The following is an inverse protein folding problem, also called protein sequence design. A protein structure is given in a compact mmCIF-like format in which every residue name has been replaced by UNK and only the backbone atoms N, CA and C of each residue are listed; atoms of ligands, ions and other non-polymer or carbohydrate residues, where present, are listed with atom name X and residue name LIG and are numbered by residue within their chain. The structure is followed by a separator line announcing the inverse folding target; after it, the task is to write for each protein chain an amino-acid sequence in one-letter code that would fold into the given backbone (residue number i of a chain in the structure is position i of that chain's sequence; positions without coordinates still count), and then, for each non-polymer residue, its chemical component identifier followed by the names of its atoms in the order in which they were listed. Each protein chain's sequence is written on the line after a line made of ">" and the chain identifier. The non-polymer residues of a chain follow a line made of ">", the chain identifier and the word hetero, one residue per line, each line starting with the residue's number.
data_IF_270556302586
#
_entry.id   IF_270556302586
#
_cell.length_a   1.000
_cell.length_b   1.000
_cell.length_c   1.000
_cell.angle_alpha   90.00
_cell.angle_beta   90.00
_cell.angle_gamma   90.00
#
_symmetry.space_group_name_H-M   'P 1'
#
loop_
_entity.id
_entity.type
_entity.pdbx_description
1 polymer ?
#
# COMPACT_ATOMS: atom_id res chain seq x y z
N UNK A 1 13.13 -23.85 5.77
CA UNK A 1 12.25 -24.81 4.84
C UNK A 1 12.80 -25.44 3.34
N UNK A 2 12.25 -26.80 3.45
CA UNK A 2 12.63 -27.41 2.50
C UNK A 2 12.04 -26.75 0.98
N UNK A 3 12.66 -26.36 -0.07
CA UNK A 3 12.34 -26.19 -1.29
C UNK A 3 11.25 -26.53 -1.89
N UNK A 4 10.76 -27.79 -1.74
CA UNK A 4 8.78 -27.86 -2.24
C UNK A 4 7.98 -27.22 -1.35
N UNK A 5 8.01 -27.19 -0.12
CA UNK A 5 7.69 -26.58 0.63
C UNK A 5 7.37 -24.60 0.34
N UNK A 6 8.52 -24.56 0.00
CA UNK A 6 8.82 -22.40 0.00
C UNK A 6 7.80 -22.79 -1.78
N UNK A 7 7.76 -23.67 -2.64
CA UNK A 7 7.18 -23.45 -3.35
C UNK A 7 5.47 -23.28 -3.71
N UNK A 8 5.33 -24.51 -3.08
CA UNK A 8 3.79 -25.03 -2.41
C UNK A 8 3.23 -23.55 -2.01
N UNK A 9 3.57 -22.87 -0.75
CA UNK A 9 3.62 -21.38 -0.49
C UNK A 9 3.28 -20.28 -1.28
N UNK A 10 4.68 -20.18 -2.37
CA UNK A 10 4.34 -19.16 -3.42
C UNK A 10 2.96 -19.78 -4.26
N UNK A 11 3.52 -20.84 -4.36
CA UNK A 11 1.74 -21.19 -5.62
C UNK A 11 0.98 -20.81 -4.84
N UNK A 12 0.82 -20.93 -3.37
CA UNK A 12 -0.68 -20.94 -2.82
C UNK A 12 -1.29 -19.17 -2.47
N UNK A 13 0.06 -18.34 -2.47
CA UNK A 13 0.12 -17.35 -2.34
C UNK A 13 -0.62 -16.66 -4.25
N UNK A 14 0.09 -17.22 -4.76
CA UNK A 14 -0.24 -16.55 -6.38
C UNK A 14 -1.78 -17.09 -6.47
N UNK A 15 -2.57 -18.05 -6.38
CA UNK A 15 -3.55 -18.37 -6.72
C UNK A 15 -4.44 -17.31 -6.11
N UNK A 16 -4.38 -17.04 -4.76
CA UNK A 16 -5.24 -15.91 -3.88
C UNK A 16 -5.13 -14.53 -4.39
N UNK A 17 -3.89 -14.39 -4.61
CA UNK A 17 -3.68 -13.12 -5.62
C UNK A 17 -4.23 -13.07 -6.83
N UNK A 18 -4.29 -14.12 -7.89
CA UNK A 18 -4.74 -14.71 -8.95
C UNK A 18 -6.64 -14.41 -8.97
N UNK A 19 -7.09 -14.99 -7.58
CA UNK A 19 -8.55 -14.81 -7.36
C UNK A 19 -8.88 -13.16 -7.23
N UNK A 20 -8.21 -12.59 -6.37
CA UNK A 20 -8.38 -10.95 -6.16
C UNK A 20 -8.38 -10.36 -8.02
N UNK A 21 -7.07 -10.50 -8.18
CA UNK A 21 -6.62 -10.09 -9.84
C UNK A 21 -8.04 -10.50 -10.51
N UNK A 22 -8.91 -11.46 -10.64
CA UNK A 22 -9.92 -12.21 -11.47
C UNK A 22 -11.38 -11.61 -10.64
N UNK A 23 -11.47 -11.13 -9.56
CA UNK A 23 -12.31 -10.29 -9.38
C UNK A 23 -12.37 -8.77 -9.50
N UNK A 24 -11.14 -8.71 -9.40
CA UNK A 24 -11.37 -6.91 -9.67
C UNK A 24 -11.43 -6.89 -11.44
N UNK A 25 -10.93 -7.92 -12.25
CA UNK A 25 -11.45 -7.51 -13.88
C UNK A 25 -12.83 -7.84 -14.09
N UNK A 26 -13.50 -8.18 -13.03
CA UNK A 26 -14.50 -8.68 -13.43
C UNK A 26 -15.81 -7.75 -12.99
N UNK A 27 -15.09 -7.15 -11.86
CA UNK A 27 -16.09 -6.24 -11.61
C UNK A 27 -14.91 -5.09 -10.82
N UNK A 28 -14.39 -4.12 -11.84
CA UNK A 28 -13.35 -3.26 -11.62
C UNK A 28 -14.14 -2.32 -10.29
N UNK A 29 -15.01 -1.80 -10.13
CA UNK A 29 -15.59 -0.65 -9.03
C UNK A 29 -15.35 -1.35 -8.04
N UNK A 30 -15.56 -2.56 -7.65
CA UNK A 30 -14.81 -3.11 -6.23
C UNK A 30 -13.44 -3.55 -5.93
N UNK A 31 -12.96 -3.52 -6.99
CA UNK A 31 -11.40 -3.58 -6.83
C UNK A 31 -11.04 -1.96 -6.50
N UNK A 32 -11.77 -0.91 -7.09
CA UNK A 32 -11.32 0.71 -6.54
C UNK A 32 -11.60 0.98 -5.52
N UNK A 33 -13.01 0.28 -4.76
CA UNK A 33 -13.23 0.54 -3.55
C UNK A 33 -12.29 -0.26 -2.50
N UNK A 34 -11.81 -1.11 -2.73
CA UNK A 34 -11.00 -1.90 -1.96
C UNK A 34 -9.28 -1.51 -1.73
N UNK A 35 -8.72 -1.38 -2.81
CA UNK A 35 -7.59 -0.29 -3.44
C UNK A 35 -7.40 1.02 -2.67
N UNK A 36 -8.54 1.94 -2.52
CA UNK A 36 -8.59 3.02 -2.19
C UNK A 36 -8.42 2.88 -0.08
N UNK A 37 -8.93 2.10 0.25
CA UNK A 37 -8.80 1.04 1.39
C UNK A 37 -6.92 0.96 2.04
N UNK A 38 -7.18 -0.23 0.84
CA UNK A 38 -5.66 -0.45 0.94
C UNK A 38 -4.36 0.11 0.92
N UNK A 39 -4.19 1.55 -0.13
CA UNK A 39 -3.42 2.25 -0.26
C UNK A 39 -3.16 3.31 0.90
N UNK A 40 -4.02 3.38 1.29
CA UNK A 40 -3.90 4.25 3.03
C UNK A 40 -3.34 3.05 3.92
N UNK A 41 -3.90 2.17 4.18
CA UNK A 41 -3.32 1.29 5.43
C UNK A 41 -1.96 0.87 4.84
N UNK A 42 -1.69 0.72 3.64
CA UNK A 42 0.01 0.23 3.08
C UNK A 42 0.99 1.27 3.45
N UNK A 43 0.39 2.42 3.29
CA UNK A 43 1.40 3.63 3.55
C UNK A 43 1.23 3.92 4.75
N UNK A 44 0.16 3.97 5.29
CA UNK A 44 0.40 4.33 6.83
C UNK A 44 1.21 3.17 7.64
N UNK A 45 1.05 1.91 7.05
CA UNK A 45 2.11 0.76 7.73
C UNK A 45 3.73 0.71 7.62
N UNK A 46 3.48 1.35 5.76
CA UNK A 46 4.98 1.39 5.75
C UNK A 46 5.47 2.34 6.08
N UNK A 47 5.48 3.56 6.73
CA UNK A 47 5.52 4.51 7.55
C UNK A 47 5.93 3.87 8.57
N UNK A 48 5.03 3.73 9.25
CA UNK A 48 5.19 2.56 10.38
C UNK A 48 6.54 1.75 10.87
N UNK A 49 6.79 1.00 9.88
CA UNK A 49 7.99 0.46 9.45
C UNK A 49 9.50 0.79 10.17
N UNK A 50 9.11 2.12 9.63
CA UNK A 50 10.27 3.26 9.54
C UNK A 50 10.42 3.98 11.53
N UNK A 51 9.73 3.37 12.53
CA UNK A 51 9.46 3.95 13.47
C UNK A 51 8.44 5.19 13.41
N UNK A 52 7.88 5.81 12.28
CA UNK A 52 6.82 6.67 13.06
C UNK A 52 5.32 6.31 12.84
N UNK A 53 5.17 6.75 13.74
CA UNK A 53 3.82 5.84 14.46
C UNK A 53 2.78 7.02 14.22
N UNK A 54 1.78 6.22 12.52
CA UNK A 54 1.23 7.14 11.82
C UNK A 54 -0.32 6.39 12.04
N UNK A 55 -1.36 6.85 12.00
CA UNK A 55 -3.15 6.04 11.66
C UNK A 55 -3.92 6.94 10.76
N UNK A 56 -4.64 6.06 10.10
CA UNK A 56 -4.96 6.38 8.96
C UNK A 56 -6.29 7.50 8.93
N UNK A 57 -6.59 7.81 10.19
CA UNK A 57 -7.75 9.12 10.60
C UNK A 57 -6.63 10.03 10.92
N UNK A 58 -4.83 9.88 11.48
CA UNK A 58 -4.83 11.27 11.63
C UNK A 58 -4.47 11.67 10.94
N UNK A 59 -3.81 11.34 9.38
CA UNK A 59 -3.48 11.78 7.74
C UNK A 59 -4.36 12.59 7.21
N UNK A 60 -5.63 11.62 7.28
CA UNK A 60 -6.68 12.59 6.57
C UNK A 60 -7.43 13.72 7.47
N UNK A 61 -8.02 13.72 8.89
CA UNK A 61 -8.23 14.79 9.55
C UNK A 61 -7.23 15.63 9.38
N UNK A 62 -5.76 15.97 9.28
CA UNK A 62 -4.68 16.55 9.12
C UNK A 62 -4.90 17.03 8.17
N UNK A 63 -5.02 16.64 6.90
CA UNK A 63 -5.03 17.26 5.45
C UNK A 63 -6.35 18.32 5.52
N UNK A 64 -7.14 18.02 6.25
CA UNK A 64 -8.48 18.18 6.36
C UNK A 64 -9.45 19.36 7.37
N UNK A 65 -8.29 19.59 8.55
CA UNK A 65 -8.93 20.19 8.92
C UNK A 65 -7.79 21.09 10.04
N UNK A 66 -6.49 21.32 9.17
CA UNK A 66 -5.45 21.89 9.31
C UNK A 66 -5.12 22.43 10.55
N UNK A 67 -5.44 20.72 11.43
CA UNK A 67 -5.08 21.09 13.19
C UNK A 67 -3.18 20.73 13.25
N UNK A 68 -3.15 21.98 14.29
CA UNK A 68 -1.81 21.44 14.92
C UNK A 68 -1.50 20.03 15.58
N UNK A 69 -1.36 19.17 14.72
CA UNK A 69 -0.23 18.32 15.40
C UNK A 69 1.27 18.35 15.48
N UNK A 70 1.63 17.46 16.38
CA UNK A 70 3.10 17.40 17.16
C UNK A 70 3.81 17.40 15.95
N UNK A 71 5.10 17.61 16.01
CA UNK A 71 6.15 17.70 14.58
C UNK A 71 6.24 16.08 14.32
N UNK A 72 6.37 15.64 15.06
CA UNK A 72 6.02 14.09 14.88
C UNK A 72 5.02 13.57 13.63
N UNK A 73 3.62 13.85 14.07
CA UNK A 73 2.33 13.78 13.32
C UNK A 73 3.07 14.36 11.85
N UNK A 74 3.08 15.38 12.38
CA UNK A 74 3.43 16.66 10.74
C UNK A 74 4.67 15.65 9.79
N UNK A 75 5.51 15.49 10.16
CA UNK A 75 6.32 14.46 9.52
C UNK A 75 5.46 13.29 9.04
N UNK A 76 5.24 12.36 9.81
CA UNK A 76 4.43 11.14 9.56
C UNK A 76 3.33 10.96 8.34
N UNK A 77 2.49 12.07 8.59
CA UNK A 77 1.33 12.34 7.77
C UNK A 77 1.69 13.11 6.06
N UNK A 78 3.32 14.00 6.18
CA UNK A 78 3.90 13.89 5.33
C UNK A 78 4.51 13.19 4.34
N UNK A 79 5.38 11.81 4.90
CA UNK A 79 5.92 10.70 4.70
C UNK A 79 4.76 9.92 4.17
N UNK A 80 3.73 9.69 5.08
CA UNK A 80 2.50 8.84 4.12
C UNK A 80 1.80 9.25 3.07
N UNK A 81 1.60 10.85 2.43
CA UNK A 81 1.22 11.27 1.56
C UNK A 81 2.19 11.21 0.70
N UNK A 82 3.62 10.92 0.68
CA UNK A 82 4.63 10.85 -0.44
C UNK A 82 4.55 9.22 -0.76
N UNK A 83 4.52 8.61 0.23
CA UNK A 83 4.31 7.08 -0.16
C UNK A 83 3.04 6.67 -1.00
N UNK A 84 1.89 7.86 -0.34
CA UNK A 84 0.56 7.24 -1.16
C UNK A 84 0.59 7.96 -2.26
N UNK A 85 0.89 8.77 -2.82
CA UNK A 85 1.18 9.27 -4.44
C UNK A 85 1.90 8.13 -5.28
N UNK A 86 2.85 7.41 -4.64
CA UNK A 86 3.55 6.16 -5.59
C UNK A 86 2.50 4.99 -5.54
N UNK A 87 1.68 4.47 -4.66
CA UNK A 87 0.91 3.25 -4.17
C UNK A 87 -0.18 3.71 -4.97
N UNK A 88 -0.92 4.61 -5.20
CA UNK A 88 -1.83 5.11 -5.94
C UNK A 88 -1.89 5.23 -7.41
N UNK A 89 -0.55 5.15 -7.40
CA UNK A 89 0.03 5.65 -9.37
C UNK A 89 1.12 4.82 -9.30
N UNK A 90 1.20 3.68 -9.56
CA UNK A 90 2.82 3.48 -9.40
C UNK A 90 4.00 3.77 -10.43
N UNK A 91 2.94 3.89 -11.69
CA UNK A 91 4.01 3.90 -12.78
C UNK A 91 4.26 3.01 -13.89
N UNK A 92 4.84 3.28 -15.28
CA UNK A 92 5.08 2.02 -15.61
C UNK A 92 6.55 1.14 -15.34
N UNK A 93 6.89 0.84 -14.11
CA UNK A 93 8.23 0.18 -14.23
C UNK A 93 8.78 -0.50 -15.05
N UNK A 94 7.94 -1.10 -16.27
CA UNK A 94 8.68 -2.38 -17.43
C UNK A 94 9.31 -1.18 -18.23
N UNK A 95 8.32 0.30 -18.55
CA UNK A 95 8.61 1.05 -19.34
C UNK A 95 9.57 2.17 -19.49
N UNK A 96 9.80 2.52 -18.27
CA UNK A 96 10.03 4.13 -17.55
C UNK A 96 10.99 3.65 -16.36
N UNK A 97 11.38 2.73 -16.11
CA UNK A 97 11.72 1.81 -14.78
C UNK A 97 13.06 2.81 -14.38
N UNK A 98 13.48 3.56 -14.73
CA UNK A 98 14.44 4.59 -13.95
C UNK A 98 13.66 6.13 -13.36
N UNK A 99 12.50 6.07 -14.29
CA UNK A 99 11.85 7.56 -13.65
C UNK A 99 11.06 6.75 -12.15
N UNK A 100 10.48 5.37 -12.26
CA UNK A 100 9.50 4.96 -10.99
C UNK A 100 10.84 5.06 -10.09
N UNK A 101 11.67 4.30 -10.26
CA UNK A 101 12.63 4.43 -9.22
C UNK A 101 13.20 5.67 -8.40
N UNK A 102 13.60 6.07 -9.42
CA UNK A 102 13.40 7.65 -8.49
C UNK A 102 12.35 8.50 -7.52
N UNK A 103 10.84 8.22 -8.95
CA UNK A 103 10.06 8.39 -7.67
C UNK A 103 9.70 7.57 -6.71
N UNK A 104 9.94 6.38 -6.43
CA UNK A 104 10.36 5.40 -5.43
C UNK A 104 11.07 6.20 -4.30
N UNK A 105 12.19 6.26 -4.54
CA UNK A 105 13.29 6.95 -4.05
C UNK A 105 12.87 8.30 -3.17
N UNK A 106 12.40 9.04 -3.94
CA UNK A 106 12.21 10.59 -3.19
C UNK A 106 11.05 10.76 -2.56
N UNK A 107 9.50 9.14 -2.91
CA UNK A 107 8.61 8.83 -1.87
C UNK A 107 9.30 8.26 -0.25
N UNK A 108 10.50 8.04 -0.32
CA UNK A 108 11.16 7.03 0.76
C UNK A 108 10.89 7.56 2.26
N UNK A 109 10.51 6.79 3.17
CA UNK A 109 10.65 7.83 4.59
C UNK A 109 12.65 7.39 4.66
N UNK A 110 13.78 8.59 4.12
CA UNK A 110 14.67 8.60 4.48
C UNK A 110 15.59 9.48 5.68
N UNK A 111 16.28 9.56 6.44
CA UNK A 111 17.17 10.39 7.05
C UNK A 111 17.62 11.52 6.35
N UNK A 112 18.46 11.24 4.89
CA UNK A 112 18.99 11.48 3.62
C UNK A 112 18.17 12.59 2.56
N UNK A 113 18.22 13.66 2.71
CA UNK A 113 17.65 13.48 1.48
C UNK A 113 18.02 14.41 -0.01
N UNK A 114 19.08 13.63 -0.07
CA UNK A 114 19.60 13.34 -1.44
C UNK A 114 19.03 13.01 -2.30
N UNK A 115 19.49 13.88 -3.69
CA UNK A 115 19.26 13.13 -5.19
C UNK A 115 19.31 11.42 -5.05
N UNK A 116 19.00 10.95 -6.03
CA UNK A 116 18.94 9.07 -6.04
C UNK A 116 20.48 9.24 -6.62
N UNK A 117 21.17 8.19 -5.24
CA UNK A 117 22.95 8.78 -5.44
C UNK A 117 23.12 7.36 -6.78
N UNK A 118 22.53 6.73 -7.30
CA UNK A 118 23.14 5.99 -8.12
C UNK A 118 22.77 6.01 -9.67
N UNK A 119 23.88 5.19 -10.48
CA UNK A 119 23.41 5.11 -11.86
C UNK A 119 22.20 4.73 -12.21
N UNK A 120 20.75 5.60 -12.52
CA UNK A 120 19.85 4.59 -12.54
C UNK A 120 19.72 4.23 -13.71
N UNK A 121 20.28 4.19 -14.64
CA UNK A 121 20.20 3.30 -15.93
C UNK A 121 20.51 2.24 -15.81
N UNK A 122 21.72 1.52 -15.35
CA UNK A 122 22.46 0.50 -14.99
C UNK A 122 21.45 -0.23 -13.70
N UNK A 123 20.92 0.59 -12.61
CA UNK A 123 19.92 -0.37 -12.03
C UNK A 123 18.57 -0.41 -12.64
N UNK A 124 18.47 0.61 -13.33
CA UNK A 124 16.95 0.11 -14.28
C UNK A 124 17.57 -0.89 -15.52
N UNK A 125 18.42 -1.10 -15.83
CA UNK A 125 18.45 -2.87 -16.68
C UNK A 125 18.46 -3.49 -16.07
N UNK A 126 19.52 -3.63 -14.67
CA UNK A 126 19.08 -4.68 -13.67
C UNK A 126 18.07 -5.00 -13.43
N UNK A 127 16.90 -4.28 -13.15
CA UNK A 127 15.46 -4.33 -12.75
C UNK A 127 14.47 -5.05 -13.91
N UNK A 128 14.52 -4.12 -14.87
CA UNK A 128 13.76 -4.49 -16.02
C UNK A 128 13.69 -5.64 -16.69
N UNK A 129 15.25 -6.38 -16.80
CA UNK A 129 15.54 -7.72 -17.39
C UNK A 129 15.05 -8.62 -16.87
N UNK A 130 14.86 -9.00 -15.51
CA UNK A 130 14.60 -9.92 -14.41
C UNK A 130 12.88 -9.53 -14.19
N UNK A 131 12.63 -8.44 -14.42
CA UNK A 131 10.97 -8.22 -14.91
C UNK A 131 10.39 -8.94 -15.49
N UNK A 132 10.71 -8.23 -16.65
CA UNK A 132 10.27 -8.99 -17.93
C UNK A 132 10.12 -10.28 -18.14
N UNK A 133 11.02 -10.97 -17.50
CA UNK A 133 11.19 -12.78 -17.79
C UNK A 133 10.42 -13.54 -16.30
N UNK A 134 9.68 -12.79 -15.36
CA UNK A 134 9.29 -13.13 -14.28
C UNK A 134 7.98 -14.06 -14.49
N UNK A 135 8.38 -15.10 -13.98
CA UNK A 135 7.29 -16.37 -14.18
C UNK A 135 6.34 -16.16 -13.15
N UNK A 136 6.01 -14.59 -12.21
CA UNK A 136 4.45 -14.66 -12.01
C UNK A 136 4.98 -13.28 -10.91
N UNK A 137 3.77 -12.46 -10.83
CA UNK A 137 3.92 -11.31 -10.04
C UNK A 137 5.06 -10.79 -9.28
N UNK A 138 4.57 -12.16 -7.80
CA UNK A 138 5.01 -11.77 -6.92
C UNK A 138 6.53 -12.10 -7.03
N UNK A 139 7.06 -12.95 -7.14
CA UNK A 139 8.34 -13.19 -7.70
C UNK A 139 8.97 -12.26 -8.14
N UNK A 140 8.54 -11.75 -9.38
CA UNK A 140 9.10 -10.57 -10.26
C UNK A 140 9.05 -9.11 -9.40
N UNK A 141 8.10 -9.19 -8.86
CA UNK A 141 8.30 -7.94 -7.52
C UNK A 141 9.05 -8.20 -6.49
N UNK A 142 9.33 -9.35 -5.89
CA UNK A 142 10.07 -9.44 -4.96
C UNK A 142 11.87 -9.56 -5.43
N UNK A 143 12.06 -9.99 -6.42
CA UNK A 143 13.53 -10.19 -7.15
C UNK A 143 13.93 -8.38 -7.21
N UNK A 144 12.69 -7.66 -8.23
CA UNK A 144 12.92 -6.36 -8.33
C UNK A 144 13.43 -5.45 -6.85
N UNK A 145 12.59 -5.73 -5.69
CA UNK A 145 12.85 -5.51 -4.28
C UNK A 145 14.63 -5.45 -3.95
N UNK A 146 14.57 -7.10 -3.83
CA UNK A 146 15.90 -7.00 -3.61
C UNK A 146 17.05 -6.73 -4.45
N UNK A 147 16.77 -6.42 -5.65
CA UNK A 147 18.21 -6.42 -6.71
C UNK A 147 17.59 -4.39 -6.29
N UNK A 148 16.87 -3.66 -6.18
CA UNK A 148 17.26 -2.47 -5.50
C UNK A 148 17.46 -2.13 -4.28
N UNK A 149 17.03 -3.06 -3.28
CA UNK A 149 18.33 -2.99 -2.09
C UNK A 149 19.25 -3.51 -2.13
N UNK A 150 19.54 -3.89 -3.03
CA UNK A 150 21.10 -4.73 -2.49
C UNK A 150 21.88 -3.17 -3.58
N UNK A 151 21.27 -2.39 -4.49
CA UNK A 151 21.72 -1.21 -5.10
C UNK A 151 22.03 -0.13 -3.89
N UNK A 152 20.89 -0.19 -3.18
CA UNK A 152 20.85 1.08 -2.14
C UNK A 152 21.42 0.85 -0.90
N UNK A 153 21.90 -0.24 -1.01
CA UNK A 153 23.13 -1.14 0.59
C UNK A 153 21.41 -0.70 1.71
N UNK A 154 20.24 -1.41 1.40
CA UNK A 154 19.22 -1.08 2.11
C UNK A 154 18.45 0.33 3.32
N UNK A 155 19.35 1.31 2.60
CA UNK A 155 19.55 2.76 3.34
C UNK A 155 18.08 3.21 3.64
N UNK A 156 16.81 3.09 2.35
CA UNK A 156 15.73 3.44 2.36
C UNK A 156 14.75 2.16 2.45
N UNK A 157 14.50 1.15 3.61
CA UNK A 157 13.81 -0.38 2.89
C UNK A 157 12.22 0.06 2.81
N UNK A 158 11.76 1.40 2.92
CA UNK A 158 10.14 2.35 2.16
C UNK A 158 10.39 2.20 0.88
N UNK A 159 11.46 2.64 0.41
CA UNK A 159 11.63 2.70 -1.15
C UNK A 159 11.71 1.18 -1.53
N UNK A 160 11.86 0.12 -0.76
CA UNK A 160 12.50 -1.35 -1.74
C UNK A 160 10.76 -1.70 -1.77
N UNK A 161 9.98 -1.17 -0.84
CA UNK A 161 8.36 -1.74 -0.80
C UNK A 161 7.71 -1.17 -1.83
N UNK A 162 8.10 -0.13 -1.80
CA UNK A 162 7.53 0.91 -3.08
C UNK A 162 7.94 0.13 -4.61
N UNK A 163 9.09 -0.06 -4.45
CA UNK A 163 9.69 -1.09 -6.01
C UNK A 163 8.87 -2.49 -6.11
N UNK A 164 8.72 -3.11 -5.08
CA UNK A 164 7.93 -4.47 -4.81
C UNK A 164 6.78 -3.86 -5.29
N UNK A 165 5.86 -3.00 -4.98
CA UNK A 165 4.49 -2.26 -5.30
C UNK A 165 4.49 -2.28 -6.27
N UNK A 166 5.69 -1.14 -7.39
CA UNK A 166 5.37 -0.85 -8.65
C UNK A 166 5.69 -2.29 -9.61
N UNK A 167 7.02 -3.08 -9.82
CA UNK A 167 6.59 -4.48 -9.98
C UNK A 167 6.00 -5.15 -9.80
N UNK A 168 4.75 -5.38 -8.90
CA UNK A 168 3.84 -5.88 -9.05
C UNK A 168 2.57 -5.54 -9.46
N UNK A 169 2.44 -4.34 -9.39
CA UNK A 169 1.44 -3.72 -10.44
C UNK A 169 1.88 -3.42 -12.02
N UNK A 170 3.20 -3.33 -12.68
CA UNK A 170 3.41 -3.92 -13.30
C UNK A 170 3.12 -5.27 -14.35
N UNK A 171 3.49 -6.39 -13.57
CA UNK A 171 3.52 -7.71 -13.95
C UNK A 171 1.74 -7.81 -14.17
N UNK A 172 1.16 -7.17 -13.17
CA UNK A 172 -0.27 -7.50 -13.82
C UNK A 172 -0.90 -6.90 -14.80
N UNK A 173 -0.17 -6.67 -15.38
CA UNK A 173 -0.80 -5.73 -16.68
C UNK A 173 -1.30 -4.14 -16.77
N UNK A 174 -1.23 -3.64 -15.39
CA UNK A 174 -1.71 -2.39 -15.60
C UNK A 174 -0.97 -1.37 -15.89
N UNK A 175 -1.27 -1.03 -17.29
CA UNK A 175 -0.30 -0.16 -18.25
C UNK A 175 0.11 1.00 -17.05
N UNK A 176 0.48 2.23 -18.30
CA UNK A 176 1.32 3.51 -17.71
C UNK A 176 -0.30 4.12 -17.26
N UNK A 177 -0.18 4.67 -15.47
CA UNK A 177 -0.86 5.93 -14.61
C UNK A 177 -0.13 6.91 -14.90
N UNK A 178 -1.58 7.76 -14.85
CA UNK A 178 -0.76 9.11 -14.84
C UNK A 178 -0.94 9.31 -13.26
N UNK A 179 0.13 10.34 -12.76
CA UNK A 179 0.38 10.96 -11.40
C UNK A 179 -0.86 11.16 -10.85
N UNK A 180 -1.37 11.22 -10.01
CA UNK A 180 -2.73 12.03 -8.90
C UNK A 180 -2.70 13.35 -9.26
N UNK A 181 -3.43 13.97 -9.88
CA UNK A 181 -3.62 15.43 -9.99
C UNK A 181 -4.39 16.01 -8.50
N UNK A 182 -3.77 15.83 -7.92
CA UNK A 182 -4.43 17.02 -6.18
C UNK A 182 -4.06 16.96 -5.31
N UNK A 183 -3.75 18.18 -4.17
CA UNK A 183 -2.79 18.03 -3.36
C UNK A 183 -3.58 17.39 -2.08
N UNK A 184 -2.86 16.06 -1.76
CA UNK A 184 -2.90 15.54 -0.32
C UNK A 184 -3.93 14.22 -0.30
N UNK A 185 -3.68 13.45 1.00
CA UNK A 185 -4.05 12.03 0.50
C UNK A 185 -5.39 11.65 0.30
N UNK A 186 -6.77 12.89 0.50
CA UNK A 186 -8.00 12.48 0.04
C UNK A 186 -8.56 12.47 -0.88
N UNK A 187 -7.06 13.65 -1.98
CA UNK A 187 -7.42 13.67 -3.79
C UNK A 187 -6.77 12.29 -4.01
N UNK A 188 -5.73 11.67 -3.71
CA UNK A 188 -5.21 10.48 -4.21
C UNK A 188 -5.93 9.40 -4.09
N UNK A 189 -7.06 9.30 -3.24
CA UNK A 189 -7.65 8.12 -2.72
C UNK A 189 -8.81 8.44 -3.27
N UNK A 190 -9.35 9.07 -4.14
CA UNK A 190 -10.07 9.17 -5.22
C UNK A 190 -9.91 8.71 -6.43
N UNK A 191 -8.95 8.58 -6.67
CA UNK A 191 -8.11 7.95 -7.95
C UNK A 191 -7.18 7.24 -7.75
N UNK A 192 -7.26 5.88 -7.72
CA UNK A 192 -6.15 5.02 -7.62
C UNK A 192 -6.16 4.34 -8.82
N UNK A 193 -5.01 4.14 -9.48
CA UNK A 193 -4.32 3.75 -10.78
C UNK A 193 -3.94 2.79 -10.59
N UNK A 194 -3.78 1.60 -9.81
CA UNK A 194 -3.10 0.54 -9.29
C UNK A 194 -3.81 -0.59 -9.70
N UNK A 195 -2.95 -1.39 -10.91
CA UNK A 195 -2.91 -2.72 -10.82
C UNK A 195 -2.86 -4.10 -9.51
N UNK A 196 -2.04 -3.63 -8.90
CA UNK A 196 -1.31 -4.26 -7.40
C UNK A 196 -2.46 -4.57 -6.73
N UNK A 197 -2.08 -5.58 -6.06
CA UNK A 197 -2.93 -6.70 -5.12
C UNK A 197 -2.26 -6.69 -3.67
N UNK A 198 -0.92 -7.43 -4.13
CA UNK A 198 0.23 -7.88 -2.76
C UNK A 198 0.91 -6.65 -1.77
N UNK A 199 0.22 -6.14 -0.56
CA UNK A 199 0.18 -5.15 0.22
C UNK A 199 1.72 -5.39 1.33
N UNK A 200 2.78 -5.56 1.30
CA UNK A 200 3.84 -5.98 1.95
C UNK A 200 4.08 -5.18 3.27
N UNK A 201 3.87 -4.01 3.31
CA UNK A 201 3.92 -3.14 4.93
C UNK A 201 2.34 -3.92 5.55
N UNK A 202 1.38 -3.67 4.98
CA UNK A 202 0.39 -4.83 5.15
C UNK A 202 0.90 -6.11 5.95
N UNK A 203 0.97 -7.19 5.47
CA UNK A 203 1.65 -8.47 5.68
C UNK A 203 3.03 -8.32 6.98
N UNK A 204 3.34 -7.60 6.72
CA UNK A 204 4.45 -7.21 7.76
C UNK A 204 4.18 -6.73 9.55
N UNK A 205 3.18 -6.05 9.36
CA UNK A 205 2.66 -5.89 10.78
C UNK A 205 1.49 -5.87 11.32
N UNK A 206 0.37 -6.83 10.48
CA UNK A 206 -0.80 -7.73 10.90
C UNK A 206 -0.27 -8.97 11.70
N UNK A 207 -0.83 -8.76 12.58
CA UNK A 207 -0.50 -9.77 13.70
C UNK A 207 0.70 -9.65 14.87
N UNK A 208 1.58 -8.72 14.44
CA UNK A 208 2.79 -8.49 15.19
C UNK A 208 3.83 -8.17 13.66
N UNK A 209 5.10 -6.99 14.55
CA UNK A 209 5.79 -6.55 13.93
C UNK A 209 6.84 -7.28 13.33
N UNK A 210 7.67 -7.13 11.97
CA UNK A 210 8.73 -8.14 11.14
C UNK A 210 9.01 -6.95 10.34
N UNK A 211 10.76 -7.11 10.23
CA UNK A 211 11.31 -6.26 9.69
C UNK A 211 11.38 -6.55 8.07
N UNK A 212 11.28 -5.53 7.09
CA UNK A 212 11.94 -5.64 5.91
C UNK A 212 12.95 -6.45 5.69
N UNK A 213 13.42 -7.75 5.07
CA UNK A 213 14.56 -8.57 5.07
C UNK A 213 13.91 -9.53 4.11
N UNK A 214 13.72 -9.19 2.66
CA UNK A 214 13.28 -10.06 1.81
C UNK A 214 13.55 -11.42 1.06
N UNK A 215 15.85 -10.21 1.46
CA UNK A 215 16.25 -11.43 0.95
C UNK A 215 17.14 -12.46 1.80
N UNK A 216 16.33 -12.81 2.86
CA UNK A 216 17.07 -13.61 3.99
C UNK A 216 15.88 -14.66 4.04
N UNK A 217 15.91 -15.84 4.48
CA UNK A 217 14.79 -16.97 4.06
C UNK A 217 13.80 -16.89 5.50
N UNK A 218 14.66 -16.45 6.70
CA UNK A 218 13.05 -16.08 7.54
C UNK A 218 12.40 -14.84 7.44
N UNK A 219 13.06 -13.82 6.59
CA UNK A 219 12.22 -12.46 6.26
C UNK A 219 11.21 -12.94 5.04
N UNK A 220 11.90 -13.97 4.16
CA UNK A 220 10.55 -14.65 3.10
C UNK A 220 10.12 -15.01 3.25
N UNK A 221 9.89 -16.14 4.35
CA UNK A 221 8.94 -16.70 5.31
C UNK A 221 7.97 -15.61 6.01
N UNK A 222 8.75 -15.30 6.64
CA UNK A 222 7.62 -14.03 7.16
C UNK A 222 6.47 -13.20 5.99
N UNK A 223 6.97 -12.61 5.12
CA UNK A 223 6.22 -11.96 4.38
C UNK A 223 5.42 -12.75 3.28
N UNK A 224 5.81 -14.08 2.94
CA UNK A 224 4.76 -15.03 2.43
C UNK A 224 3.47 -15.37 3.67
N UNK A 225 3.99 -15.59 4.65
CA UNK A 225 2.81 -15.84 6.00
C UNK A 225 1.75 -14.81 5.86
N UNK A 226 2.37 -13.55 6.23
CA UNK A 226 1.66 -12.30 6.14
C UNK A 226 1.00 -11.97 4.68
N UNK A 227 1.51 -11.72 3.44
CA UNK A 227 0.64 -12.21 2.60
C UNK A 227 -0.57 -12.48 2.08
N UNK A 228 -0.55 -13.88 2.22
CA UNK A 228 -0.88 -15.36 2.34
C UNK A 228 -2.34 -14.64 3.48
N UNK A 229 -2.34 -14.62 4.53
CA UNK A 229 -3.33 -14.39 5.63
C UNK A 229 -3.66 -12.95 5.08
N UNK A 230 -3.22 -11.74 4.59
CA UNK A 230 -3.78 -10.33 3.93
C UNK A 230 -4.42 -10.94 2.84
N UNK A 231 -4.06 -11.74 1.73
CA UNK A 231 -4.84 -11.95 0.66
C UNK A 231 -6.21 -13.01 1.08
N UNK A 232 -5.86 -13.73 1.67
CA UNK A 232 -7.97 -14.35 2.34
C UNK A 232 -7.94 -13.53 3.56
N UNK A 233 -7.93 -12.04 3.92
CA UNK A 233 -8.93 -11.57 4.63
C UNK A 233 -9.71 -10.72 3.37
N UNK A 234 -8.20 -10.13 2.45
CA UNK A 234 -8.98 -9.13 1.30
C UNK A 234 -10.14 -9.83 0.38
N UNK A 235 -9.89 -11.28 0.18
CA UNK A 235 -11.30 -12.08 -0.60
C UNK A 235 -12.31 -12.22 0.38
N UNK A 236 -12.05 -12.11 2.19
CA UNK A 236 -13.07 -11.93 2.37
C UNK A 236 -14.14 -10.98 2.79
N UNK A 237 -13.48 -9.68 2.48
CA UNK A 237 -13.77 -8.23 2.29
C UNK A 237 -14.33 -7.82 0.90
N UNK A 238 -14.59 -8.67 -0.21
CA UNK A 238 -14.80 -8.51 -1.26
C UNK A 238 -16.34 -8.66 -1.27
N UNK A 239 -16.74 -9.69 0.01
CA UNK A 239 -18.34 -9.89 -0.18
C UNK A 239 -18.98 -8.62 0.63
N UNK A 240 -18.24 -8.04 1.52
CA UNK A 240 -18.76 -6.76 2.25
C UNK A 240 -19.14 -5.80 1.68
N UNK A 241 -17.92 -5.22 0.85
CA UNK A 241 -18.03 -4.48 -0.17
C UNK A 241 -19.43 -4.76 -1.34
N UNK A 242 -19.46 -5.67 -1.43
CA UNK A 242 -20.17 -6.16 -2.45
C UNK A 242 -21.66 -5.84 -2.32
N UNK A 243 -21.90 -6.25 -1.25
CA UNK A 243 -23.07 -6.75 -0.50
C UNK A 243 -23.56 -5.25 0.23
N UNK A 244 -22.31 -4.38 0.27
CA UNK A 244 -22.71 -3.07 0.85
C UNK A 244 -23.34 -2.06 -0.42
N UNK A 245 -22.45 -2.31 -1.70
CA UNK A 245 -22.50 -1.50 -3.11
C UNK A 245 -24.44 -1.70 -3.48
N UNK A 246 -24.60 -3.36 -3.53
CA UNK A 246 -25.89 -3.60 -3.41
C UNK A 246 -27.12 -2.97 -2.92
N UNK A 247 -27.13 -3.13 -1.85
CA UNK A 247 -27.86 -2.44 -0.70
C UNK A 247 -27.79 -1.13 -1.11
N UNK A 248 -27.13 -0.19 -1.16
CA UNK A 248 -27.00 0.94 -1.22
C UNK A 248 -27.05 1.73 -2.83
N UNK A 249 -27.16 0.79 -3.93
CA UNK A 249 -27.77 0.38 -5.10
C UNK A 249 -29.42 0.41 -4.74
N UNK A 250 -30.12 -0.32 -4.16
CA UNK A 250 -31.48 -0.79 -3.74
C UNK A 250 -31.90 0.34 -3.75
N UNK A 251 -31.28 1.11 -2.31
CA UNK A 251 -31.86 2.35 -2.30
C UNK A 251 -32.27 3.10 -2.67
N UNK A 252 -30.97 3.61 -3.93
CA UNK A 252 -31.27 4.56 -4.29
C UNK A 252 -32.18 3.99 -5.81
N UNK A 253 -32.24 2.75 -5.99
CA UNK A 253 -33.39 2.81 -7.31
C UNK A 253 -34.61 2.57 -6.51
N UNK A 254 -35.09 2.78 -5.07
CA UNK A 254 -36.19 3.16 -4.84
C UNK A 254 -36.58 4.46 -4.33
N UNK A 255 -35.82 5.59 -4.98
CA UNK A 255 -36.15 7.00 -4.83
C UNK A 255 -36.82 7.58 -6.42
N UNK A 256 -37.23 8.61 -6.37
CA UNK A 256 -38.21 8.85 -7.49
C UNK A 256 -37.00 9.23 -8.08
N UNK A 257 -37.34 9.55 -9.54
CA UNK A 257 -36.29 9.95 -10.96
C UNK A 257 -35.47 11.13 -10.63
N UNK A 258 -36.50 12.30 -10.23
CA UNK A 258 -36.31 13.91 -9.74
C UNK A 258 -34.44 13.53 -8.58
N UNK A 259 -34.21 12.49 -7.86
CA UNK A 259 -32.95 12.23 -6.91
C UNK A 259 -32.26 11.67 -7.46
N UNK A 260 -31.33 12.91 -7.19
CA UNK A 260 -29.41 12.44 -7.69
C UNK A 260 -28.88 11.34 -6.29
N UNK A 261 -29.67 10.55 -6.01
CA UNK A 261 -28.86 9.86 -4.80
C UNK A 261 -28.39 8.01 -5.83
N UNK A 262 -28.67 8.28 -6.91
CA UNK A 262 -28.24 7.23 -8.05
C UNK A 262 -26.90 7.75 -8.21
N UNK A 263 -26.78 8.74 -9.15
CA UNK A 263 -25.62 9.51 -9.14
C UNK A 263 -24.46 9.24 -7.94
N UNK A 264 -25.06 9.84 -6.70
CA UNK A 264 -24.08 9.92 -5.54
C UNK A 264 -23.72 8.34 -5.25
N UNK A 265 -24.60 7.40 -5.06
CA UNK A 265 -24.19 6.32 -4.85
C UNK A 265 -23.05 5.43 -5.87
N UNK A 266 -23.24 5.57 -7.30
CA UNK A 266 -21.92 5.36 -8.42
C UNK A 266 -20.96 6.07 -7.78
N UNK A 267 -20.84 7.74 -7.66
CA UNK A 267 -19.84 8.38 -6.96
C UNK A 267 -18.87 7.55 -6.02
N UNK A 268 -19.42 7.64 -5.18
CA UNK A 268 -19.47 7.31 -3.68
C UNK A 268 -18.33 5.58 -4.05
N UNK A 269 -19.01 4.72 -4.31
CA UNK A 269 -18.58 3.35 -4.91
C UNK A 269 -16.89 3.69 -5.37
N UNK A 270 -16.77 4.83 -6.31
CA UNK A 270 -15.68 4.68 -6.78
C UNK A 270 -14.57 5.56 -5.77
N UNK A 271 -15.20 6.55 -5.09
CA UNK A 271 -14.11 7.70 -4.49
C UNK A 271 -14.93 7.61 -3.02
N UNK A 272 -13.80 7.19 -2.32
CA UNK A 272 -14.50 7.05 -0.60
C UNK A 272 -14.81 8.08 0.04
N UNK A 273 -13.97 9.25 -0.28
CA UNK A 273 -14.36 10.45 0.63
C UNK A 273 -15.15 11.81 -0.16
N UNK A 274 -15.81 12.30 0.37
CA UNK A 274 -16.74 13.26 -0.54
C UNK A 274 -16.47 14.19 0.43
N UNK A 275 -16.83 15.91 -0.49
CA UNK A 275 -17.07 16.77 0.50
C UNK A 275 -17.85 17.24 -0.20
N UNK A 276 -18.74 18.71 0.72
CA UNK A 276 -20.18 19.30 -0.15
C UNK A 276 -19.39 20.05 -1.01
N UNK A 277 -18.92 20.90 -1.54
CA UNK A 277 -18.14 21.75 -2.65
C UNK A 277 -17.93 20.37 -3.77
N UNK A 278 -17.43 19.66 -3.38
CA UNK A 278 -16.62 18.29 -4.51
C UNK A 278 -18.02 17.83 -5.06
N UNK A 279 -19.25 17.28 -4.38
CA UNK A 279 -20.44 17.16 -5.01
C UNK A 279 -21.30 17.65 -6.11
N UNK A 280 -21.24 19.29 -5.34
CA UNK A 280 -21.88 20.14 -6.35
C UNK A 280 -21.20 20.22 -7.59
N UNK A 281 -19.47 20.20 -7.63
CA UNK A 281 -19.07 20.51 -8.82
C UNK A 281 -19.17 19.39 -9.77
N UNK A 282 -18.84 17.53 -9.52
CA UNK A 282 -19.06 16.53 -9.67
C UNK A 282 -20.49 16.49 -9.96
N UNK A 283 -21.74 16.66 -9.18
CA UNK A 283 -22.71 15.77 -9.58
C UNK A 283 -23.75 17.02 -10.06
N UNK A 284 -23.43 18.69 -10.60
CA UNK A 284 -24.20 19.81 -10.93
C UNK A 284 -24.97 20.44 -10.56
N UNK A 285 -25.21 20.04 -9.14
CA UNK A 285 -26.05 20.30 -7.98
C UNK A 285 -25.83 21.52 -7.08
N UNK A 286 -26.76 22.52 -7.20
CA UNK A 286 -26.85 23.70 -5.90
C UNK A 286 -26.73 23.15 -4.41
N UNK A 287 -26.08 24.14 -4.45
CA UNK A 287 -25.33 23.85 -2.87
C UNK A 287 -26.61 23.23 -1.36
N UNK A 288 -27.91 23.94 -1.71
CA UNK A 288 -29.01 23.44 -0.72
C UNK A 288 -29.14 21.73 -1.16
N UNK A 289 -29.40 21.92 -2.31
CA UNK A 289 -29.60 19.76 -2.99
C UNK A 289 -28.43 18.92 -2.81
N UNK A 290 -27.26 19.49 -2.62
CA UNK A 290 -25.74 18.66 -2.05
C UNK A 290 -26.15 18.46 -0.79
N UNK A 291 -26.57 19.26 0.24
CA UNK A 291 -26.73 19.49 1.69
C UNK A 291 -27.65 18.07 1.94
N UNK A 292 -28.68 18.06 1.00
CA UNK A 292 -30.42 17.68 1.50
C UNK A 292 -30.00 16.10 0.39
N UNK A 293 -29.13 15.93 -0.39
CA UNK A 293 -28.31 14.50 -0.92
C UNK A 293 -27.24 14.20 -0.14
N UNK A 294 -26.71 14.53 0.89
CA UNK A 294 -25.81 14.19 1.62
C UNK A 294 -26.68 13.38 2.94
N UNK A 295 -27.94 14.48 3.66
CA UNK A 295 -28.46 14.19 4.65
C UNK A 295 -29.24 12.79 4.48
N UNK A 296 -29.96 12.84 2.98
CA UNK A 296 -30.66 11.59 2.56
C UNK A 296 -30.04 10.54 2.41
N UNK A 297 -28.63 10.37 2.05
CA UNK A 297 -27.60 9.25 1.33
C UNK A 297 -26.96 9.00 3.34
N UNK A 298 -26.82 9.66 4.01
CA UNK A 298 -26.16 9.56 5.37
C UNK A 298 -27.44 8.80 6.44
N UNK A 299 -29.09 9.52 6.14
CA UNK A 299 -29.75 8.76 6.87
C UNK A 299 -30.03 7.03 6.87
N UNK A 300 -29.91 7.12 5.19
CA UNK A 300 -29.52 5.56 4.59
C UNK A 300 -28.34 4.80 4.96
N UNK A 301 -27.37 5.26 5.97
CA UNK A 301 -26.54 4.93 5.72
C UNK A 301 -24.80 4.68 4.70
N UNK A 302 -25.35 5.13 3.18
CA UNK A 302 -24.44 5.32 2.23
C UNK A 302 -23.15 5.91 2.58
N UNK A 303 -23.34 7.01 3.39
CA UNK A 303 -22.48 7.86 3.67
C UNK A 303 -22.41 8.25 5.48
N UNK A 304 -21.04 7.90 5.86
CA UNK A 304 -20.89 8.95 7.29
C UNK A 304 -20.23 10.14 7.17
N UNK A 305 -20.66 11.18 8.36
CA UNK A 305 -19.68 11.97 8.75
C UNK A 305 -18.52 11.61 9.36
N UNK A 306 -17.47 12.21 9.08
CA UNK A 306 -16.30 11.71 9.80
C UNK A 306 -15.53 13.14 10.20
N UNK A 307 -15.88 13.94 10.21
CA UNK A 307 -15.37 15.40 10.55
C UNK A 307 -16.50 16.23 11.39
N UNK A 308 -16.62 16.49 12.69
CA UNK A 308 -16.64 17.00 13.79
C UNK A 308 -17.41 18.31 13.15
N UNK A 309 -16.73 19.41 12.63
CA UNK A 309 -17.27 20.89 12.44
C UNK A 309 -18.30 21.07 11.71
N UNK A 310 -18.88 21.60 11.68
CA UNK A 310 -20.33 21.99 10.42
C UNK A 310 -20.14 22.95 9.30
N UNK A 311 -18.83 24.01 9.69
CA UNK A 311 -18.52 24.81 8.46
C UNK A 311 -17.47 23.76 7.54
N UNK A 312 -16.93 22.60 7.39
CA UNK A 312 -16.55 21.56 6.51
C UNK A 312 -16.58 20.51 7.36
N UNK A 313 -17.80 19.84 6.12
CA UNK A 313 -18.04 18.47 6.50
C UNK A 313 -17.59 17.65 5.00
N UNK A 314 -16.82 16.30 5.90
CA UNK A 314 -16.24 15.41 4.45
C UNK A 314 -17.50 14.22 5.17
N UNK A 315 -17.78 13.52 4.26
CA UNK A 315 -18.35 12.11 4.03
C UNK A 315 -17.07 11.01 3.93
N UNK A 316 -17.48 10.08 4.43
CA UNK A 316 -16.54 9.02 3.90
C UNK A 316 -17.88 7.91 3.55
N UNK A 317 -17.69 7.16 3.22
CA UNK A 317 -17.87 5.30 2.98
C UNK A 317 -17.74 4.67 4.02
N UNK A 318 -18.50 3.98 4.53
CA UNK A 318 -18.51 3.36 6.04
C UNK A 318 -17.50 2.56 5.85
N UNK A 319 -16.89 1.40 5.31
CA UNK A 319 -16.07 0.86 5.34
C UNK A 319 -14.51 1.72 5.28
N UNK A 320 -14.32 3.26 4.98
CA UNK A 320 -13.61 3.78 4.75
C UNK A 320 -14.03 4.81 6.07
N UNK A 321 -14.96 5.37 6.55
CA UNK A 321 -15.43 5.92 7.44
C UNK A 321 -14.94 4.63 9.31
N UNK A 322 -14.68 4.01 9.06
CA UNK A 322 -14.40 2.68 9.81
C UNK A 322 -12.77 2.73 10.25
N UNK A 323 -12.40 2.69 8.82
CA UNK A 323 -11.02 2.81 8.98
C UNK A 323 -10.43 3.93 9.34
N UNK A 324 -10.90 5.43 8.99
CA UNK A 324 -10.54 6.67 9.70
C UNK A 324 -10.63 6.64 11.29
N UNK A 325 -11.60 5.83 11.67
CA UNK A 325 -12.24 6.42 12.88
C UNK A 325 -11.16 5.69 13.95
N UNK A 326 -9.66 4.75 13.38
CA UNK A 326 -8.71 4.65 14.11
C UNK A 326 -7.73 5.44 14.29
N UNK A 327 -7.48 6.32 15.21
CA UNK A 327 -6.77 7.42 15.54
C UNK A 327 -5.67 6.99 16.80
N UNK A 328 -4.51 7.51 16.90
CA UNK A 328 -3.71 7.51 17.85
C UNK A 328 -4.77 8.25 19.24
N UNK A 329 -4.54 7.37 20.56
CA UNK A 329 -5.09 7.73 21.63
C UNK A 329 -4.11 9.03 21.69
N UNK A 330 -4.60 10.15 22.16
CA UNK A 330 -4.16 11.17 22.44
C UNK A 330 -3.54 10.97 23.80
N UNK A 331 -2.33 11.40 23.50
CA UNK A 331 -1.31 11.76 24.61
C UNK A 331 -2.25 13.06 25.45
N UNK A 332 -2.67 13.39 26.39
CA UNK A 332 -3.02 14.79 26.65
C UNK A 332 -1.34 14.96 27.21
N UNK A 333 -1.30 15.85 26.76
CA UNK A 333 -0.21 16.63 27.04
C UNK A 333 -0.76 17.49 28.05
N UNK A 334 -1.20 16.92 29.54
CA UNK A 334 -1.16 17.39 30.78
C UNK A 334 -0.20 19.23 30.74
N UNK A 335 -0.88 19.60 30.76
CA UNK A 335 0.16 21.18 30.78
C UNK A 335 -0.37 21.28 32.78
N UNK A 336 1.70 20.93 32.61
CA UNK A 336 1.54 21.45 33.94
C UNK A 336 1.47 20.17 35.33
N UNK A 337 2.56 19.68 34.90
CA UNK A 337 2.97 19.41 36.74
C UNK A 337 4.98 18.66 36.28
N UNK A 338 5.49 19.77 36.94
CA UNK A 338 7.10 19.82 36.56
C UNK A 338 7.20 18.40 37.92
N UNK A 339 7.23 17.45 37.79
CA UNK A 339 7.59 16.94 39.04
C UNK A 339 9.72 16.15 38.11
N UNK A 340 10.22 16.66 39.11
CA UNK A 340 11.22 16.61 38.56
C UNK A 340 11.81 15.20 39.55
N UNK A 341 12.54 14.13 39.08
CA UNK A 341 12.50 13.48 39.31
C UNK A 341 14.45 12.65 38.55
N UNK A 342 15.72 12.39 39.60
CA UNK A 342 16.93 12.83 39.17
C UNK A 342 17.97 11.57 38.30
N UNK A 343 18.28 12.45 37.10
CA UNK A 343 19.86 11.39 37.07
C UNK A 343 19.67 10.14 36.32
N UNK A 344 19.19 10.00 34.93
CA UNK A 344 20.16 9.41 34.16
C UNK A 344 20.19 10.35 32.56
N UNK A 345 21.58 10.66 32.46
CA UNK A 345 21.61 11.14 31.49
C UNK A 345 21.98 10.96 30.29
N UNK A 346 20.93 10.43 29.50
CA UNK A 346 21.06 9.87 28.69
C UNK A 346 21.40 10.58 27.11
N UNK A 347 22.34 10.62 27.07
CA UNK A 347 22.92 11.56 25.55
C UNK A 347 22.40 10.68 24.22
N UNK A 348 21.48 11.54 23.74
CA UNK A 348 20.84 11.26 22.40
C UNK A 348 21.51 10.76 21.44
N UNK A 349 22.98 11.44 21.18
CA UNK A 349 23.99 11.32 20.45
C UNK A 349 24.62 10.05 20.42
N UNK A 350 25.09 9.43 21.53
CA UNK A 350 25.30 7.78 22.15
C UNK A 350 24.60 7.01 21.71
N UNK A 351 23.10 7.41 21.82
CA UNK A 351 22.34 6.11 21.30
C UNK A 351 21.97 5.93 19.66
N UNK A 352 22.52 7.43 19.06
CA UNK A 352 22.07 7.34 17.88
C UNK A 352 23.70 6.74 16.72
N UNK A 353 24.72 6.98 17.78
CA UNK A 353 26.36 6.62 17.28
C UNK A 353 26.35 4.96 16.97
N UNK A 354 25.69 4.44 18.38
CA UNK A 354 25.29 2.94 18.37
C UNK A 354 24.55 2.12 17.44
N UNK A 355 23.52 3.43 16.85
CA UNK A 355 22.72 2.18 15.54
C UNK A 355 22.84 3.00 14.40
N UNK A 356 23.85 4.08 14.18
CA UNK A 356 24.44 4.08 12.78
C UNK A 356 25.25 2.84 13.01
N UNK A 357 24.87 2.09 12.71
CA UNK A 357 26.08 0.84 12.21
C UNK A 357 26.85 1.00 11.08
N UNK A 358 27.87 1.72 10.92
CA UNK A 358 29.13 1.50 9.91
C UNK A 358 28.96 -0.18 9.79
N UNK A 359 28.73 -1.29 9.41
CA UNK A 359 29.07 -2.37 9.61
C UNK A 359 30.48 -2.28 8.09
N UNK A 360 31.24 -3.38 8.97
CA UNK A 360 32.54 -3.73 8.94
C UNK A 360 32.18 -4.02 6.87
N UNK A 361 33.26 -3.94 6.29
CA UNK A 361 33.67 -4.24 4.57
C UNK A 361 33.34 -5.82 4.77
N UNK A 362 33.45 -6.62 5.95
CA UNK A 362 33.75 -8.04 5.34
C UNK A 362 32.41 -8.88 6.08
N UNK A 363 31.47 -7.49 7.09
CA UNK A 363 29.93 -8.34 7.14
C UNK A 363 28.76 -8.14 6.10
N UNK A 364 29.63 -7.31 4.51
CA UNK A 364 28.90 -6.44 3.73
C UNK A 364 29.16 -7.44 2.47
N UNK A 365 30.28 -7.98 2.63
CA UNK A 365 30.43 -9.17 1.42
C UNK A 365 30.12 -10.92 1.96
N UNK A 366 29.76 -11.03 3.26
CA UNK A 366 29.28 -12.26 3.84
C UNK A 366 27.61 -12.03 3.57
N UNK A 367 26.95 -11.06 3.49
CA UNK A 367 25.35 -10.59 3.69
C UNK A 367 25.13 -10.62 2.44
N UNK A 368 25.53 -10.16 1.27
CA UNK A 368 25.55 -10.12 0.01
C UNK A 368 25.68 -11.57 -0.86
N UNK A 369 26.66 -12.16 -0.33
CA UNK A 369 26.74 -13.99 -0.62
C UNK A 369 25.98 -15.01 -0.20
N UNK A 370 24.76 -14.52 0.81
CA UNK A 370 23.95 -15.16 1.64
C UNK A 370 22.59 -14.76 0.72
N UNK A 371 22.84 -13.41 -0.09
CA UNK A 371 21.66 -13.01 -0.21
C UNK A 371 21.71 -13.41 -1.99
N UNK A 372 23.22 -13.19 -2.72
CA UNK A 372 22.95 -14.21 -3.80
C UNK A 372 23.06 -15.60 -3.83
N UNK A 373 23.07 -16.01 -2.79
CA UNK A 373 22.80 -17.59 -2.48
C UNK A 373 20.98 -18.07 -2.44
N UNK A 374 20.51 -16.91 -1.65
CA UNK A 374 19.17 -17.30 -1.99
C UNK A 374 18.23 -16.80 -3.13
N UNK A 375 18.74 -15.99 -3.76
CA UNK A 375 18.42 -15.58 -5.09
C UNK A 375 18.83 -16.90 -6.29
N UNK A 376 19.76 -17.52 -5.74
CA UNK A 376 20.25 -18.65 -6.74
C UNK A 376 19.24 -20.02 -5.72
N UNK A 377 19.17 -20.21 -4.93
CA UNK A 377 18.53 -21.32 -4.41
C UNK A 377 16.63 -20.93 -4.64
N UNK A 378 16.16 -19.86 -5.15
CA UNK A 378 14.87 -19.55 -5.62
C UNK A 378 15.22 -19.77 -7.20
N UNK A 379 15.98 -19.36 -7.53
CA UNK A 379 15.75 -19.74 -9.58
C UNK A 379 16.19 -21.14 -9.44
N UNK A 380 16.69 -22.15 -8.57
CA UNK A 380 16.99 -23.29 -8.65
C UNK A 380 15.45 -23.95 -8.38
N UNK A 381 14.91 -23.55 -7.57
CA UNK A 381 13.29 -24.04 -7.26
C UNK A 381 12.61 -23.85 -8.05
N UNK A 382 12.25 -22.63 -8.72
CA UNK A 382 11.71 -22.82 -10.00
C UNK A 382 12.25 -23.54 -10.84
N UNK A 383 13.48 -23.81 -11.77
CA UNK A 383 14.03 -24.50 -12.36
C UNK A 383 13.62 -25.75 -12.47
N UNK A 384 13.46 -26.06 -10.54
CA UNK A 384 13.23 -27.66 -10.81
C UNK A 384 11.38 -27.35 -10.69
N UNK A 385 10.65 -26.12 -10.68
CA UNK A 385 9.61 -26.56 -10.63
C UNK A 385 8.70 -26.57 -12.44
N UNK A 386 9.56 -25.86 -13.09
CA UNK A 386 9.28 -25.68 -14.82
C UNK A 386 9.76 -27.32 -15.26
N UNK A 387 10.57 -28.38 -14.91
CA UNK A 387 11.22 -29.41 -14.84
C UNK A 387 9.88 -30.26 -14.78
N UNK A 388 9.35 -30.30 -13.28
CA UNK A 388 8.06 -30.64 -13.23
C UNK A 388 6.62 -30.82 -13.99
N UNK A 389 6.59 -29.66 -14.02
CA UNK A 389 5.18 -29.36 -15.08
C UNK A 389 5.14 -29.84 -16.32
N UNK A 390 6.83 -29.35 -17.04
CA UNK A 390 6.93 -30.40 -18.14
C UNK A 390 6.38 -31.50 -18.30
N UNK A 391 7.37 -32.72 -17.09
CA UNK A 391 6.75 -33.78 -16.89
C UNK A 391 5.27 -34.34 -17.16
N UNK A 392 4.62 -32.96 -16.46
CA UNK A 392 2.98 -33.64 -16.44
C UNK A 392 2.77 -32.91 -17.81
N UNK A 393 2.95 -31.92 -18.47
CA UNK A 393 2.63 -31.86 -19.73
C UNK A 393 2.87 -32.81 -20.97
N UNK A 394 4.01 -33.49 -20.95
CA UNK A 394 4.47 -34.30 -21.56
C UNK A 394 3.74 -36.00 -21.30
N UNK A 395 3.10 -36.31 -20.47
CA UNK A 395 2.16 -37.19 -19.69
C UNK A 395 0.57 -36.74 -20.75
N UNK A 396 0.13 -36.11 -20.39
CA UNK A 396 -1.25 -35.41 -21.04
C UNK A 396 -1.48 -35.81 -22.77
N UNK A 397 -0.04 -35.47 -23.41
CA UNK A 397 0.09 -36.10 -24.81
C UNK A 397 0.01 -37.36 -25.12
N UNK A 398 0.27 -38.39 -24.07
CA UNK A 398 0.68 -39.57 -24.36
C UNK A 398 -0.42 -40.57 -23.86
N UNK A 399 -1.62 -39.97 -23.58
CA UNK A 399 -3.13 -40.12 -23.58
C UNK A 399 -3.90 -39.67 -24.41
N UNK A 400 -3.89 -39.31 -25.50
CA UNK A 400 -4.94 -39.26 -26.52
C UNK A 400 -4.97 -40.00 -27.20
#
# INVERSE_FOLDING_TARGET
>A
MPPETLLLRILGLESRAARLEGAFAADPELGLMWRSGAALTEACRSVALEDIHVFEGDVIHRHLENRLTDAEGARGADAVTALLRVIASPGDLAGDTAAVLDRCWRAAVSIDDGAFPFDGAAVADRIRRPLEAAPTPFLGALRAAIVFRMETDSTAPSADRLVFIAAEHALRGAGRTQEGRGPGPASLLRRVEAGWILTPSVALTQGGFRAWSPGTLAGLESLLGGLTAEADRALGQLAVLRRWRMDAQAVAAARSGKSRLRDLVRLVAREPLLTAPYLRETLGVSRRASFTLVDEAEAAGILRCITPRTSWRVWARPDMADRLALRSPRRRVDRGERQTAPGVANDPQRAIAERAGVRSPALREDDEAREAAALAALDDAMTHADAVLAKYASRQDRGS
#
